data_IF_061138872339
#
_entry.id   IF_061138872339
#
_cell.length_a   1.000
_cell.length_b   1.000
_cell.length_c   1.000
_cell.angle_alpha   90.00
_cell.angle_beta   90.00
_cell.angle_gamma   90.00
#
_symmetry.space_group_name_H-M   'P 1'
#
loop_
_entity.id
_entity.type
_entity.pdbx_description
1 polymer ?
#
# COMPACT_ATOMS: atom_id res chain seq x y z
N UNK A 1 -79.34 -12.28 7.38
CA UNK A 1 -78.92 -11.02 6.27
C UNK A 1 -77.51 -11.55 6.24
N UNK A 2 -76.90 -11.62 4.77
CA UNK A 2 -76.25 -11.86 4.53
C UNK A 2 -75.53 -10.59 3.81
N UNK A 3 -74.18 -10.24 3.56
CA UNK A 3 -73.32 -9.46 2.87
C UNK A 3 -72.89 -8.66 4.21
N UNK A 4 -71.32 -8.94 4.62
CA UNK A 4 -70.05 -8.17 4.87
C UNK A 4 -68.69 -9.08 5.28
N UNK A 5 -68.47 -9.71 3.51
CA UNK A 5 -66.84 -10.81 4.31
C UNK A 5 -66.52 -10.73 3.08
N UNK A 6 -66.27 -10.15 2.56
CA UNK A 6 -65.47 -10.59 1.24
C UNK A 6 -64.49 -8.98 1.11
N UNK A 7 -63.17 -8.62 1.70
CA UNK A 7 -62.84 -7.36 1.40
C UNK A 7 -61.36 -7.20 2.69
N UNK A 8 -60.64 -8.49 2.81
CA UNK A 8 -59.54 -8.33 3.26
C UNK A 8 -58.62 -9.32 3.05
N UNK A 9 -58.53 -10.14 1.75
CA UNK A 9 -57.86 -11.25 1.36
C UNK A 9 -57.10 -10.78 0.16
N UNK A 10 -57.01 -9.54 -0.06
CA UNK A 10 -56.24 -8.94 -1.25
C UNK A 10 -55.49 -8.30 -1.04
N UNK A 11 -54.76 -8.06 0.02
CA UNK A 11 -53.25 -7.61 0.70
C UNK A 11 -52.50 -8.17 0.96
N UNK A 12 -51.88 -9.45 0.87
CA UNK A 12 -51.35 -10.28 1.53
C UNK A 12 -50.79 -11.19 0.20
N UNK A 13 -50.47 -10.71 -0.58
CA UNK A 13 -49.75 -11.33 -2.19
C UNK A 13 -48.72 -10.63 -2.46
N UNK A 14 -48.39 -9.66 -2.15
CA UNK A 14 -47.71 -8.30 -2.84
C UNK A 14 -46.37 -8.63 -2.38
N UNK A 15 -45.68 -9.41 -1.43
CA UNK A 15 -44.61 -9.48 -0.53
C UNK A 15 -44.06 -11.15 -0.80
N UNK A 16 -44.81 -12.23 -1.90
CA UNK A 16 -43.74 -12.95 -1.87
C UNK A 16 -43.23 -13.39 -3.21
N UNK A 17 -43.05 -12.50 -3.83
CA UNK A 17 -42.30 -12.50 -5.38
C UNK A 17 -40.60 -11.87 -5.50
N UNK A 18 -40.36 -12.89 -4.29
CA UNK A 18 -39.26 -13.26 -4.21
C UNK A 18 -39.60 -15.06 -4.18
N UNK A 19 -40.02 -15.56 -4.91
CA UNK A 19 -40.34 -16.64 -5.10
C UNK A 19 -39.00 -17.00 -6.15
N UNK A 20 -37.64 -17.99 -5.77
CA UNK A 20 -37.22 -18.71 -6.53
C UNK A 20 -37.83 -19.08 -7.81
N UNK A 21 -36.99 -18.62 -8.43
CA UNK A 21 -37.42 -18.95 -10.44
C UNK A 21 -36.43 -20.13 -10.16
N UNK A 22 -36.82 -21.20 -9.88
CA UNK A 22 -35.93 -22.58 -10.22
C UNK A 22 -36.25 -22.98 -11.76
N UNK A 23 -34.76 -22.16 -12.41
CA UNK A 23 -34.90 -22.14 -13.60
C UNK A 23 -34.14 -23.73 -13.74
N UNK A 24 -34.80 -24.62 -14.33
CA UNK A 24 -34.64 -26.33 -14.39
C UNK A 24 -33.43 -26.90 -15.18
N UNK A 25 -32.85 -25.84 -15.85
CA UNK A 25 -31.46 -26.15 -16.67
C UNK A 25 -30.48 -25.41 -16.79
N UNK A 26 -30.34 -24.52 -15.51
CA UNK A 26 -28.98 -23.39 -15.41
C UNK A 26 -28.28 -24.18 -14.19
N UNK A 27 -26.59 -24.12 -14.96
CA UNK A 27 -25.54 -24.57 -13.99
C UNK A 27 -25.89 -24.02 -12.27
N UNK A 28 -25.52 -24.83 -12.04
CA UNK A 28 -25.83 -23.79 -10.28
C UNK A 28 -24.84 -22.65 -10.22
N UNK A 29 -25.24 -21.40 -9.67
CA UNK A 29 -24.84 -19.80 -9.46
C UNK A 29 -23.79 -20.11 -9.10
N UNK A 30 -22.38 -19.89 -9.70
CA UNK A 30 -21.00 -19.30 -8.81
C UNK A 30 -20.72 -17.95 -8.00
N UNK A 31 -20.35 -18.70 -7.10
CA UNK A 31 -20.23 -17.34 -5.99
C UNK A 31 -19.04 -16.34 -6.08
N UNK A 32 -19.40 -15.79 -5.94
CA UNK A 32 -17.59 -14.42 -6.16
C UNK A 32 -16.97 -14.81 -5.08
N UNK A 33 -16.09 -14.97 -5.84
CA UNK A 33 -14.78 -14.70 -4.74
C UNK A 33 -13.40 -14.10 -5.07
N UNK A 34 -12.43 -14.18 -4.12
CA UNK A 34 -11.11 -13.17 -4.91
C UNK A 34 -9.51 -13.73 -4.70
N UNK A 35 -8.84 -13.47 -5.22
CA UNK A 35 -7.57 -13.99 -4.93
C UNK A 35 -6.40 -12.58 -5.01
N UNK A 36 -6.28 -12.37 -3.68
CA UNK A 36 -5.49 -11.21 -3.11
C UNK A 36 -4.14 -11.67 -3.34
N UNK A 37 -3.06 -10.80 -3.87
CA UNK A 37 -2.06 -10.44 -3.84
C UNK A 37 -1.10 -8.82 -3.67
N UNK A 38 -0.20 -8.65 -3.37
CA UNK A 38 0.81 -7.45 -3.47
C UNK A 38 0.99 -6.94 -4.99
N UNK A 39 1.31 -5.97 -5.42
CA UNK A 39 1.96 -5.56 -6.68
C UNK A 39 3.39 -6.07 -6.63
N UNK A 40 3.55 -6.89 -7.38
CA UNK A 40 5.19 -6.97 -7.89
C UNK A 40 5.68 -6.95 -8.91
N UNK A 41 6.63 -6.59 -9.87
CA UNK A 41 6.89 -6.47 -10.75
C UNK A 41 7.32 -7.49 -11.30
N UNK A 42 6.82 -7.43 -13.14
CA UNK A 42 6.93 -9.03 -14.06
C UNK A 42 7.95 -9.62 -13.71
N UNK A 43 9.15 -9.68 -13.21
CA UNK A 43 10.18 -10.60 -13.01
C UNK A 43 9.77 -11.15 -12.05
N UNK A 44 8.88 -11.08 -10.82
CA UNK A 44 9.03 -12.05 -9.51
C UNK A 44 7.40 -12.32 -9.46
N UNK A 45 7.58 -13.51 -8.73
CA UNK A 45 6.02 -14.25 -8.66
C UNK A 45 5.43 -13.27 -7.72
N UNK A 46 3.65 -13.18 -7.75
CA UNK A 46 2.56 -12.21 -6.77
C UNK A 46 3.59 -12.88 -5.35
N UNK A 47 3.70 -12.09 -4.30
CA UNK A 47 3.79 -12.24 -3.14
C UNK A 47 2.83 -12.26 -2.10
N UNK A 48 2.24 -13.22 -1.50
CA UNK A 48 0.93 -12.73 -0.84
C UNK A 48 1.07 -11.68 0.18
N UNK A 49 -0.53 -11.37 0.99
CA UNK A 49 -0.63 -9.53 1.20
C UNK A 49 -1.32 -10.12 2.98
N UNK A 50 -0.86 -11.28 3.47
CA UNK A 50 -1.34 -12.08 4.76
C UNK A 50 -0.52 -11.44 5.67
N UNK A 51 0.41 -10.85 5.65
CA UNK A 51 1.49 -9.53 6.41
C UNK A 51 1.01 -8.03 6.10
N UNK A 52 0.40 -8.08 5.28
CA UNK A 52 -0.18 -6.52 5.14
C UNK A 52 -1.53 -6.46 5.79
N UNK A 53 -2.21 -7.27 5.16
CA UNK A 53 -3.54 -7.28 5.91
C UNK A 53 -4.22 -8.90 5.71
N UNK A 54 -5.21 -9.10 6.65
CA UNK A 54 -6.15 -10.07 6.64
C UNK A 54 -7.39 -10.13 6.03
N UNK A 55 -8.01 -9.02 5.66
CA UNK A 55 -8.97 -8.50 5.69
C UNK A 55 -9.38 -7.08 4.31
N UNK A 56 -9.68 -7.29 3.67
CA UNK A 56 -10.11 -5.58 2.83
C UNK A 56 -11.40 -5.22 2.57
N UNK A 57 -12.03 -4.39 2.72
CA UNK A 57 -13.27 -3.89 2.10
C UNK A 57 -13.12 -4.09 0.31
N UNK A 58 -14.21 -4.12 0.00
CA UNK A 58 -14.30 -4.16 -1.71
C UNK A 58 -16.33 -3.76 -2.01
N UNK A 59 -16.33 -3.13 -2.80
CA UNK A 59 -17.30 -2.54 -3.51
C UNK A 59 -17.60 -3.58 -4.79
N UNK A 60 -18.93 -3.54 -4.93
CA UNK A 60 -19.00 -4.70 -6.33
C UNK A 60 -20.23 -3.61 -7.34
N UNK A 61 -19.55 -3.18 -8.32
CA UNK A 61 -20.57 -2.59 -9.27
C UNK A 61 -21.12 -2.99 -10.15
N UNK A 62 -22.70 -3.25 -10.42
CA UNK A 62 -22.87 -4.05 -11.96
C UNK A 62 -23.30 -3.56 -12.75
N UNK A 63 -22.65 -3.68 -13.86
CA UNK A 63 -23.42 -3.46 -14.80
C UNK A 63 -23.84 -4.60 -15.72
N UNK A 64 -24.78 -3.98 -16.58
CA UNK A 64 -26.35 -4.83 -17.37
C UNK A 64 -26.77 -4.40 -18.14
N UNK A 65 -27.15 -5.33 -19.49
CA UNK A 65 -28.08 -4.01 -20.06
C UNK A 65 -28.91 -4.42 -20.08
N UNK A 66 -29.15 -2.40 -20.06
CA UNK A 66 -30.60 -1.59 -19.53
C UNK A 66 -30.21 -1.31 -18.23
N UNK A 67 -29.03 -1.21 -17.72
CA UNK A 67 -28.37 -0.46 -16.42
C UNK A 67 -27.59 0.35 -17.05
N UNK A 68 -28.32 2.17 -16.64
CA UNK A 68 -27.14 3.25 -17.24
C UNK A 68 -26.66 3.83 -15.62
N UNK A 69 -26.27 3.01 -14.54
CA UNK A 69 -25.85 4.11 -13.10
C UNK A 69 -25.20 3.74 -12.48
N UNK A 70 -24.01 4.38 -12.25
CA UNK A 70 -23.07 4.10 -11.33
C UNK A 70 -23.48 2.87 -10.06
N UNK A 71 -25.06 3.41 -9.35
CA UNK A 71 -25.23 3.09 -8.43
C UNK A 71 -25.53 1.84 -7.96
N UNK A 72 -25.48 0.70 -9.01
CA UNK A 72 -25.76 -0.59 -8.04
C UNK A 72 -24.45 -1.47 -7.47
N UNK A 73 -24.49 -0.85 -6.46
CA UNK A 73 -23.12 -1.50 -5.70
C UNK A 73 -23.87 -3.11 -5.20
N UNK A 74 -23.59 -4.09 -5.75
CA UNK A 74 -23.82 -5.69 -5.09
C UNK A 74 -23.83 -5.83 -3.92
N UNK A 75 -22.42 -4.92 -3.53
CA UNK A 75 -21.93 -5.18 -2.02
C UNK A 75 -22.34 -4.57 -0.86
N UNK A 76 -23.45 -3.73 -1.19
CA UNK A 76 -24.55 -2.83 -0.52
C UNK A 76 -23.29 -1.09 -0.59
N UNK A 77 -23.60 -0.26 -0.02
CA UNK A 77 -22.99 1.22 -0.12
C UNK A 77 -21.83 1.55 0.69
N UNK A 78 -21.81 0.48 1.37
CA UNK A 78 -20.34 0.80 2.22
C UNK A 78 -19.77 -0.24 1.91
N UNK A 79 -19.72 -1.07 0.71
CA UNK A 79 -19.21 -2.34 0.17
C UNK A 79 -19.31 -3.59 1.34
N UNK A 80 -18.33 -4.70 1.04
CA UNK A 80 -18.11 -5.96 2.06
C UNK A 80 -17.28 -5.87 2.32
N UNK A 81 -16.48 -6.50 3.24
CA UNK A 81 -15.74 -7.36 3.90
C UNK A 81 -15.28 -8.27 3.47
N UNK A 82 -13.86 -8.26 2.93
CA UNK A 82 -13.87 -9.72 2.07
C UNK A 82 -12.31 -10.33 3.16
N UNK A 83 -12.51 -11.79 3.50
CA UNK A 83 -11.96 -12.46 4.35
C UNK A 83 -11.29 -13.78 4.03
N UNK A 84 -9.99 -14.22 4.28
CA UNK A 84 -9.54 -15.08 3.81
C UNK A 84 -10.44 -16.92 4.04
N UNK A 85 -10.71 -17.85 3.73
CA UNK A 85 -11.13 -18.65 3.58
C UNK A 85 -10.11 -19.84 3.61
N UNK A 86 -10.61 -21.31 3.90
CA UNK A 86 -9.73 -22.59 3.63
C UNK A 86 -10.89 -23.29 2.59
N UNK A 87 -10.63 -24.44 1.89
CA UNK A 87 -11.44 -24.47 0.52
C UNK A 87 -12.42 -25.81 2.03
N UNK A 88 -12.42 -25.74 2.73
CA UNK A 88 -13.83 -26.63 3.46
C UNK A 88 -14.72 -25.41 3.85
N UNK A 89 -14.77 -24.31 3.88
CA UNK A 89 -15.93 -22.93 4.01
C UNK A 89 -15.62 -22.64 5.60
N UNK A 90 -14.72 -22.74 6.08
CA UNK A 90 -14.19 -22.07 7.37
C UNK A 90 -13.10 -21.02 7.28
N UNK A 91 -12.80 -19.67 8.04
CA UNK A 91 -12.02 -18.93 8.14
C UNK A 91 -10.87 -19.59 8.31
N UNK A 92 -9.59 -18.94 7.38
CA UNK A 92 -8.36 -18.88 7.36
C UNK A 92 -7.48 -18.56 8.83
N UNK A 93 -6.88 -18.83 9.36
CA UNK A 93 -6.08 -18.16 10.52
C UNK A 93 -4.74 -18.35 10.68
N UNK A 94 -4.17 -18.60 9.35
CA UNK A 94 -3.00 -18.15 8.53
C UNK A 94 -2.99 -18.64 7.61
N UNK A 95 -1.92 -17.66 6.90
CA UNK A 95 -1.48 -17.76 5.38
C UNK A 95 -2.33 -19.35 4.64
N UNK A 96 -0.88 -19.75 4.97
CA UNK A 96 -0.71 -21.57 4.65
C UNK A 96 -2.12 -22.38 4.27
N UNK A 97 -3.29 -21.57 4.93
CA UNK A 97 -4.40 -21.98 4.89
C UNK A 97 -5.58 -21.29 4.03
N UNK A 98 -5.05 -20.64 3.36
CA UNK A 98 -6.19 -19.55 2.52
C UNK A 98 -5.90 -20.42 1.34
N UNK A 99 -7.33 -20.71 0.82
CA UNK A 99 -7.60 -21.36 -0.47
C UNK A 99 -8.31 -20.46 -1.46
N UNK A 100 -8.96 -18.91 -0.71
CA UNK A 100 -9.73 -18.13 -1.36
C UNK A 100 -9.70 -17.04 -0.36
N UNK A 101 -10.31 -15.77 -0.99
CA UNK A 101 -11.06 -14.92 -0.74
C UNK A 101 -12.19 -14.62 -0.60
N UNK A 102 -13.24 -14.50 -0.33
CA UNK A 102 -14.72 -13.78 0.33
C UNK A 102 -15.35 -12.95 0.81
N UNK A 103 -16.48 -12.10 0.57
CA UNK A 103 -17.41 -12.05 1.84
C UNK A 103 -17.81 -13.08 2.77
N UNK A 104 -18.50 -12.28 3.44
CA UNK A 104 -19.04 -13.08 4.74
C UNK A 104 -20.59 -13.42 4.11
N UNK A 105 -21.09 -12.57 3.15
CA UNK A 105 -22.05 -13.38 2.66
C UNK A 105 -21.81 -14.03 1.12
N UNK A 106 -22.85 -14.75 0.61
CA UNK A 106 -22.86 -14.91 -0.40
C UNK A 106 -23.62 -14.25 -1.40
N UNK A 107 -22.52 -13.39 -2.53
CA UNK A 107 -22.65 -13.45 -3.88
C UNK A 107 -22.66 -13.76 -5.22
N UNK A 108 -23.58 -13.65 -6.09
CA UNK A 108 -22.87 -14.88 -7.14
C UNK A 108 -22.78 -13.47 -8.14
N UNK A 109 -22.13 -14.45 -9.76
CA UNK A 109 -21.77 -13.83 -10.87
C UNK A 109 -23.41 -13.28 -11.09
N UNK A 110 -23.64 -12.06 -12.05
CA UNK A 110 -24.56 -12.28 -12.42
C UNK A 110 -25.39 -13.52 -13.98
N UNK A 111 -26.75 -13.50 -13.68
CA UNK A 111 -26.94 -14.84 -14.94
C UNK A 111 -26.22 -14.34 -16.14
N UNK A 112 -26.96 -13.27 -16.76
CA UNK A 112 -26.31 -12.94 -18.10
C UNK A 112 -25.25 -12.43 -18.83
N UNK A 113 -24.27 -13.42 -19.38
CA UNK A 113 -23.20 -13.61 -20.04
C UNK A 113 -22.24 -11.97 -20.53
N UNK A 114 -23.25 -11.16 -20.80
CA UNK A 114 -23.11 -9.72 -20.95
C UNK A 114 -22.73 -8.51 -19.93
N UNK A 115 -23.19 -8.84 -18.47
CA UNK A 115 -23.12 -8.55 -17.31
C UNK A 115 -21.58 -8.40 -17.00
N UNK A 116 -21.26 -7.39 -16.66
CA UNK A 116 -19.86 -7.58 -16.12
C UNK A 116 -19.73 -7.04 -14.62
N UNK A 117 -19.04 -7.07 -13.73
CA UNK A 117 -18.99 -6.55 -12.45
C UNK A 117 -17.60 -5.58 -12.13
N UNK A 118 -17.40 -4.41 -11.96
CA UNK A 118 -16.27 -3.97 -11.61
C UNK A 118 -16.01 -3.73 -10.15
N UNK A 119 -15.28 -4.35 -9.80
CA UNK A 119 -14.65 -4.57 -7.88
C UNK A 119 -13.41 -3.15 -7.91
N UNK A 120 -13.98 -2.78 -7.00
CA UNK A 120 -13.14 -1.60 -6.51
C UNK A 120 -12.92 -1.98 -4.80
N UNK A 121 -11.59 -2.30 -4.61
CA UNK A 121 -11.07 -2.51 -3.03
C UNK A 121 -10.20 -1.82 -2.56
N UNK A 122 -10.12 -2.15 -1.21
CA UNK A 122 -8.85 -1.14 -0.38
C UNK A 122 -8.77 -1.68 1.07
N UNK A 123 -7.53 -1.02 1.77
CA UNK A 123 -7.45 -1.82 2.88
C UNK A 123 -6.83 -0.48 3.44
N UNK A 124 -7.63 -0.49 4.26
CA UNK A 124 -7.02 1.07 5.71
C UNK A 124 -7.15 0.68 7.28
N UNK A 125 -5.89 0.04 7.70
CA UNK A 125 -6.36 -0.28 9.18
C UNK A 125 -7.10 0.68 10.29
N UNK A 126 -6.49 2.40 9.64
CA UNK A 126 -7.00 3.08 10.50
C UNK A 126 -8.05 4.39 10.11
N UNK A 127 -8.81 4.02 9.01
CA UNK A 127 -9.50 4.72 8.26
C UNK A 127 -10.53 4.06 6.62
N UNK A 128 -10.84 4.90 6.62
CA UNK A 128 -11.71 4.78 4.95
C UNK A 128 -11.08 5.71 4.42
N UNK A 129 -11.33 5.62 2.97
CA UNK A 129 -11.20 6.74 1.83
C UNK A 129 -12.42 7.43 2.33
N UNK A 130 -12.45 9.05 2.18
CA UNK A 130 -13.51 9.63 2.32
C UNK A 130 -14.26 9.55 0.83
N UNK A 131 -13.72 9.10 -0.47
CA UNK A 131 -14.44 8.35 -1.54
C UNK A 131 -14.04 7.57 -2.06
N UNK A 132 -15.25 6.77 -2.32
CA UNK A 132 -15.12 5.75 -2.76
C UNK A 132 -16.34 5.27 -3.81
N UNK A 133 -16.33 5.66 -4.83
CA UNK A 133 -16.94 5.36 -5.85
C UNK A 133 -16.18 4.36 -7.30
N UNK A 134 -17.14 3.89 -8.12
CA UNK A 134 -16.40 3.17 -9.27
C UNK A 134 -15.70 3.77 -9.91
N UNK A 135 -15.65 5.30 -9.69
CA UNK A 135 -14.02 5.84 -10.93
C UNK A 135 -13.47 6.92 -9.69
N UNK A 136 -13.37 6.62 -8.89
CA UNK A 136 -12.56 7.49 -7.80
C UNK A 136 -12.54 6.90 -6.17
N UNK A 137 -11.40 7.11 -5.68
CA UNK A 137 -11.05 7.08 -4.54
C UNK A 137 -10.13 7.71 -3.59
N UNK A 138 -10.40 8.31 -2.79
CA UNK A 138 -9.99 9.28 -2.10
C UNK A 138 -9.46 8.89 -1.11
N UNK A 139 -8.14 9.89 -0.18
CA UNK A 139 -7.97 9.68 1.27
C UNK A 139 -7.31 11.28 1.65
N UNK A 140 -7.61 11.85 2.62
CA UNK A 140 -7.08 12.71 3.19
C UNK A 140 -6.71 12.18 4.79
N UNK A 141 -5.46 12.77 4.93
CA UNK A 141 -4.67 12.84 5.91
C UNK A 141 -4.18 14.52 5.97
N UNK A 142 -5.34 15.37 6.64
CA UNK A 142 -4.97 16.73 7.24
C UNK A 142 -3.97 16.79 8.49
N UNK A 143 -3.81 15.94 9.34
CA UNK A 143 -3.15 16.04 10.69
C UNK A 143 -4.16 16.52 11.71
N UNK A 144 -5.20 16.94 11.83
CA UNK A 144 -6.54 17.02 12.92
C UNK A 144 -7.28 15.82 12.86
N UNK A 145 -8.25 15.44 11.55
CA UNK A 145 -9.19 14.41 11.84
C UNK A 145 -8.57 12.98 12.09
N UNK A 146 -7.56 13.06 11.09
CA UNK A 146 -6.28 11.98 10.35
C UNK A 146 -4.97 12.66 10.36
N UNK A 147 -4.00 11.83 11.66
CA UNK A 147 -2.48 12.39 11.24
C UNK A 147 -1.50 11.29 10.96
N UNK A 148 -0.87 11.22 9.88
CA UNK A 148 -0.05 9.92 9.79
C UNK A 148 0.67 9.39 10.70
N UNK A 149 0.90 7.76 10.79
CA UNK A 149 1.36 7.52 11.55
C UNK A 149 2.42 6.76 11.05
N UNK A 150 3.24 5.94 11.87
CA UNK A 150 4.23 5.44 11.69
C UNK A 150 4.25 3.83 10.88
N UNK A 151 3.05 3.24 11.10
CA UNK A 151 2.64 2.35 11.04
C UNK A 151 1.22 2.10 10.32
N UNK A 152 1.08 3.48 9.80
CA UNK A 152 0.02 3.44 8.53
C UNK A 152 0.19 2.43 7.59
N UNK A 153 -1.11 2.02 7.17
CA UNK A 153 -0.70 1.51 6.22
C UNK A 153 -2.17 1.21 5.33
N UNK A 154 -1.99 1.68 4.04
CA UNK A 154 -3.23 2.05 3.34
C UNK A 154 -2.55 1.56 1.99
N UNK A 155 -3.77 0.77 1.46
CA UNK A 155 -3.37 -0.13 0.20
C UNK A 155 -4.52 -0.18 -0.64
N UNK A 156 -4.35 0.08 -2.04
CA UNK A 156 -5.53 -0.24 -2.94
C UNK A 156 -5.36 -1.01 -4.09
N UNK A 157 -6.13 -1.80 -3.94
CA UNK A 157 -6.25 -2.38 -5.55
C UNK A 157 -6.43 -2.12 -7.38
N UNK A 158 -5.53 -2.28 -7.50
CA UNK A 158 -6.01 -2.22 -9.39
C UNK A 158 -7.71 -2.45 -9.37
N UNK A 159 -8.14 -1.70 -10.39
CA UNK A 159 -9.99 -1.86 -10.41
C UNK A 159 -9.81 -3.09 -11.52
N UNK A 160 -10.91 -3.90 -10.82
CA UNK A 160 -10.79 -5.30 -11.51
C UNK A 160 -11.81 -5.51 -11.95
N UNK A 161 -12.32 -5.67 -13.83
CA UNK A 161 -13.74 -5.58 -14.06
C UNK A 161 -13.78 -7.49 -14.22
N UNK A 162 -14.88 -7.55 -14.14
CA UNK A 162 -14.78 -9.33 -14.73
C UNK A 162 -16.11 -9.42 -15.28
N UNK A 163 -16.01 -10.77 -16.09
CA UNK A 163 -17.53 -11.06 -16.66
C UNK A 163 -17.58 -12.59 -15.66
N UNK A 164 -18.60 -12.95 -16.03
CA UNK A 164 -19.33 -14.80 -15.24
C UNK A 164 -18.02 -15.60 -16.01
N UNK A 165 -18.21 -14.99 -17.30
CA UNK A 165 -17.36 -15.67 -18.19
C UNK A 165 -16.80 -15.20 -19.47
N UNK A 166 -15.88 -15.36 -19.73
CA UNK A 166 -14.82 -14.46 -20.62
C UNK A 166 -15.30 -14.64 -22.03
N UNK A 167 -15.69 -13.63 -22.18
CA UNK A 167 -16.35 -13.48 -23.45
C UNK A 167 -15.07 -13.53 -24.82
N UNK A 168 -15.68 -14.47 -25.90
CA UNK A 168 -14.78 -14.95 -26.80
C UNK A 168 -14.19 -13.39 -27.17
N UNK A 169 -12.62 -13.04 -27.30
CA UNK A 169 -11.78 -12.02 -27.91
C UNK A 169 -11.44 -10.77 -27.03
N UNK A 170 -12.01 -11.09 -25.21
CA UNK A 170 -11.23 -10.29 -24.28
C UNK A 170 -10.47 -11.74 -23.62
N UNK A 171 -9.18 -10.74 -23.46
CA UNK A 171 -8.10 -11.49 -22.74
C UNK A 171 -8.14 -10.73 -21.73
N UNK A 172 -8.39 -11.45 -20.54
CA UNK A 172 -8.02 -10.28 -19.16
C UNK A 172 -6.24 -10.19 -19.00
N UNK A 173 -6.20 -9.60 -18.39
CA UNK A 173 -4.91 -9.38 -18.56
C UNK A 173 -3.70 -10.32 -17.01
N UNK A 174 -4.55 -11.09 -16.68
CA UNK A 174 -4.72 -12.30 -15.88
C UNK A 174 -5.48 -13.85 -16.57
N UNK A 175 -4.67 -14.48 -17.05
CA UNK A 175 -4.79 -16.33 -17.26
C UNK A 175 -5.56 -16.85 -16.38
N UNK A 176 -7.29 -16.63 -15.92
CA UNK A 176 -8.01 -17.53 -15.46
C UNK A 176 -9.60 -17.08 -15.91
N UNK A 177 -10.26 -18.34 -15.51
CA UNK A 177 -11.77 -17.58 -15.49
C UNK A 177 -12.14 -17.08 -13.81
N UNK A 178 -12.67 -15.82 -13.29
CA UNK A 178 -12.52 -15.51 -12.69
C UNK A 178 -13.60 -16.10 -11.58
N UNK A 179 -14.51 -16.95 -12.65
CA UNK A 179 -15.07 -17.54 -11.78
C UNK A 179 -15.22 -19.16 -11.23
N UNK A 180 -13.92 -19.60 -11.39
CA UNK A 180 -13.14 -20.85 -11.12
C UNK A 180 -11.95 -20.38 -10.10
N UNK A 181 -11.09 -19.44 -10.70
CA UNK A 181 -9.88 -18.99 -9.88
C UNK A 181 -10.09 -17.93 -8.83
N UNK A 182 -11.55 -17.12 -8.93
CA UNK A 182 -11.03 -15.95 -8.03
C UNK A 182 -11.30 -14.81 -8.86
N UNK A 183 -11.78 -13.74 -8.83
CA UNK A 183 -11.09 -12.43 -9.00
C UNK A 183 -9.77 -11.94 -8.36
N UNK A 184 -8.23 -11.77 -9.73
CA UNK A 184 -7.57 -11.33 -8.92
C UNK A 184 -7.75 -9.95 -8.49
N UNK A 185 -7.58 -9.19 -6.84
CA UNK A 185 -6.93 -7.97 -6.86
C UNK A 185 -5.54 -7.80 -6.38
N UNK A 186 -4.56 -6.97 -6.93
CA UNK A 186 -3.62 -6.48 -7.28
C UNK A 186 -3.19 -5.02 -5.82
N UNK A 187 -3.23 -5.61 -5.16
CA UNK A 187 -2.59 -4.26 -3.94
C UNK A 187 -1.08 -3.51 -3.99
N UNK A 188 -1.58 -2.30 -4.10
CA UNK A 188 -0.39 -1.18 -4.34
C UNK A 188 -0.32 -0.47 -2.88
N UNK A 189 0.91 -0.10 -2.17
CA UNK A 189 0.74 1.08 -1.00
C UNK A 189 0.61 2.00 -1.75
N UNK A 190 -0.45 3.06 -1.16
CA UNK A 190 -0.76 4.35 -1.25
C UNK A 190 0.40 5.03 -0.71
N UNK A 191 1.36 4.57 0.85
CA UNK A 191 2.58 5.51 1.14
C UNK A 191 3.60 5.07 0.29
N UNK A 192 4.84 5.55 0.52
CA UNK A 192 6.23 5.53 0.62
C UNK A 192 6.88 5.06 2.33
N UNK A 193 7.79 4.12 2.06
CA UNK A 193 8.68 4.34 3.55
C UNK A 193 10.11 5.03 3.44
N UNK A 194 10.23 5.45 4.69
CA UNK A 194 11.75 6.07 4.33
C UNK A 194 12.27 5.16 6.18
N UNK A 195 13.79 5.39 5.23
CA UNK A 195 15.02 4.79 6.29
C UNK A 195 16.14 5.40 6.01
N UNK A 196 16.60 5.93 6.94
CA UNK A 196 18.40 6.13 7.11
C UNK A 196 18.82 5.41 7.43
N UNK A 197 20.12 5.05 7.20
CA UNK A 197 21.26 4.28 7.82
C UNK A 197 22.66 5.25 8.10
N UNK A 198 23.44 4.99 8.71
CA UNK A 198 25.24 5.63 8.92
C UNK A 198 25.91 4.41 8.98
N UNK A 199 26.93 4.80 8.35
CA UNK A 199 28.64 4.14 8.66
C UNK A 199 29.73 5.18 8.51
N UNK A 200 30.91 4.61 8.66
CA UNK A 200 31.87 5.24 8.54
C UNK A 200 32.93 4.47 7.23
N UNK A 201 33.71 5.44 6.43
CA UNK A 201 34.75 4.56 5.68
C UNK A 201 35.35 3.44 5.88
N UNK A 202 36.11 3.93 7.14
CA UNK A 202 36.39 3.11 8.09
C UNK A 202 37.16 3.17 9.58
N UNK A 203 36.76 2.81 10.44
CA UNK A 203 36.69 2.51 11.93
C UNK A 203 38.12 2.39 12.67
N UNK A 204 39.47 1.92 11.79
CA UNK A 204 40.38 1.73 12.06
C UNK A 204 41.31 1.39 10.72
N UNK A 205 42.70 2.07 10.78
CA UNK A 205 43.89 1.49 9.92
C UNK A 205 45.36 1.54 10.81
N UNK A 206 45.66 0.96 10.66
CA UNK A 206 47.03 0.66 11.43
C UNK A 206 46.87 0.83 13.12
N UNK A 207 47.72 1.90 13.48
CA UNK A 207 47.42 2.09 14.84
C UNK A 207 46.33 2.95 15.51
N UNK A 208 45.66 3.58 14.05
CA UNK A 208 44.85 4.83 14.30
C UNK A 208 43.37 3.69 14.70
N UNK A 209 42.38 4.42 14.98
CA UNK A 209 41.36 4.41 15.41
C UNK A 209 40.27 5.48 15.32
N UNK A 210 38.80 5.15 14.33
CA UNK A 210 38.30 6.74 14.60
C UNK A 210 36.84 6.36 15.33
N UNK A 211 35.86 7.03 16.87
CA UNK A 211 34.82 6.40 17.21
C UNK A 211 34.21 8.29 16.56
N UNK A 212 33.37 7.49 15.27
CA UNK A 212 32.00 8.49 14.95
C UNK A 212 30.63 8.47 15.69
N UNK A 213 30.29 9.70 16.10
CA UNK A 213 28.97 9.47 16.55
C UNK A 213 27.83 10.58 15.86
N UNK A 214 26.62 10.63 15.71
CA UNK A 214 26.08 11.61 15.83
C UNK A 214 25.28 11.86 16.65
N UNK A 215 24.78 13.49 16.60
CA UNK A 215 23.79 14.40 17.79
C UNK A 215 23.03 15.28 16.52
N UNK A 216 21.87 15.89 16.95
CA UNK A 216 20.64 16.76 16.25
C UNK A 216 20.76 16.88 15.30
N UNK A 217 20.08 15.20 15.03
CA UNK A 217 19.56 14.73 13.43
C UNK A 217 18.35 14.84 13.12
N UNK A 218 18.08 15.73 12.13
CA UNK A 218 16.60 16.31 11.81
C UNK A 218 16.78 16.29 9.95
N UNK A 219 15.32 15.78 9.61
CA UNK A 219 14.70 15.57 8.31
C UNK A 219 13.91 16.12 8.20
N UNK A 220 14.45 17.84 7.41
CA UNK A 220 13.41 18.82 7.22
C UNK A 220 12.49 18.88 5.94
N UNK A 221 11.73 19.82 5.81
CA UNK A 221 11.01 19.76 4.70
C UNK A 221 9.96 19.02 4.31
N UNK A 222 9.52 17.47 5.50
CA UNK A 222 9.13 16.68 4.95
C UNK A 222 7.53 16.97 5.40
N UNK A 223 6.32 16.60 4.12
CA UNK A 223 4.61 17.29 4.33
C UNK A 223 4.05 15.64 4.60
N UNK A 224 3.36 15.98 6.16
CA UNK A 224 3.26 14.72 6.56
C UNK A 224 1.61 14.74 6.41
N UNK A 225 0.79 15.97 5.64
CA UNK A 225 -0.43 15.85 4.84
C UNK A 225 -1.03 16.11 3.83
N UNK A 226 -1.71 15.26 3.26
CA UNK A 226 -1.98 15.37 1.85
C UNK A 226 -3.21 14.94 1.89
N UNK A 227 -3.58 14.96 0.36
CA UNK A 227 -4.94 14.34 -0.04
C UNK A 227 -3.92 13.47 -1.15
N UNK A 228 -4.58 11.70 -1.38
CA UNK A 228 -4.68 10.96 -2.27
C UNK A 228 -5.88 10.99 -3.55
N UNK A 229 -5.69 11.42 -4.26
CA UNK A 229 -7.04 11.03 -5.57
C UNK A 229 -6.68 10.47 -6.92
N UNK A 230 -6.87 8.92 -5.99
CA UNK A 230 -7.28 7.46 -7.24
C UNK A 230 -8.26 8.18 -8.68
N UNK A 231 -8.20 8.06 -9.90
CA UNK A 231 -9.86 8.50 -10.82
C UNK A 231 -8.80 7.39 -11.80
N UNK A 232 -10.12 6.98 -12.35
CA UNK A 232 -10.69 6.07 -13.77
C UNK A 232 -11.60 6.40 -14.70
N UNK A 233 -11.28 6.22 -15.50
CA UNK A 233 -12.18 6.74 -16.61
C UNK A 233 -13.54 5.79 -16.22
N UNK A 234 -14.65 6.08 -16.35
CA UNK A 234 -16.16 5.08 -16.04
C UNK A 234 -15.56 3.78 -17.32
N UNK A 235 -16.24 3.11 -17.30
CA UNK A 235 -15.74 1.52 -17.91
C UNK A 235 -16.58 2.01 -19.42
N UNK A 236 -15.56 2.24 -20.26
CA UNK A 236 -16.68 2.31 -22.20
C UNK A 236 -16.26 0.27 -22.87
N UNK A 237 -17.75 0.09 -22.42
CA UNK A 237 -17.92 -0.74 -23.65
C UNK A 237 -17.78 -2.58 -23.44
N UNK A 238 -16.24 -2.57 -24.37
CA UNK A 238 -16.12 -4.11 -24.76
C UNK A 238 -15.21 -4.57 -23.99
N UNK A 239 -14.25 -4.46 -23.58
CA UNK A 239 -13.32 -4.99 -22.60
C UNK A 239 -12.44 -4.44 -21.12
N UNK A 240 -13.30 -5.71 -20.57
CA UNK A 240 -13.26 -5.49 -19.32
C UNK A 240 -12.03 -5.55 -19.10
N UNK A 241 -10.77 -5.05 -18.38
CA UNK A 241 -9.47 -5.98 -18.12
C UNK A 241 -9.08 -5.01 -16.62
N UNK A 242 -8.09 -5.18 -15.98
CA UNK A 242 -7.51 -5.13 -14.76
C UNK A 242 -7.01 -3.58 -14.78
N UNK A 243 -7.47 -2.41 -14.64
CA UNK A 243 -7.24 -1.35 -14.81
C UNK A 243 -6.29 -0.75 -13.52
N UNK A 244 -5.02 -0.04 -13.55
CA UNK A 244 -4.22 0.60 -12.82
C UNK A 244 -4.75 2.22 -12.49
N UNK A 245 -5.17 2.53 -11.62
CA UNK A 245 -5.69 3.62 -10.85
C UNK A 245 -4.17 4.55 -11.50
N UNK A 246 -5.07 6.17 -12.19
CA UNK A 246 -4.20 7.21 -12.40
C UNK A 246 -4.45 8.33 -11.44
N UNK A 247 -3.52 9.00 -10.76
CA UNK A 247 -3.49 9.98 -10.15
C UNK A 247 -2.32 10.02 -8.78
N UNK A 248 -2.50 10.43 -7.79
CA UNK A 248 -1.72 10.39 -6.79
C UNK A 248 -1.50 11.40 -5.26
N UNK A 249 -0.61 11.59 -4.69
CA UNK A 249 -0.94 12.44 -3.45
C UNK A 249 -0.56 13.71 -3.91
N UNK A 250 -1.52 14.85 -3.43
CA UNK A 250 -1.61 16.35 -3.63
C UNK A 250 -0.98 16.66 -1.83
N UNK A 251 0.32 17.21 -1.41
CA UNK A 251 0.43 17.47 -0.43
C UNK A 251 0.14 18.49 -0.31
N UNK A 252 -0.37 18.51 0.91
CA UNK A 252 -0.59 19.97 1.76
C UNK A 252 -0.11 20.48 3.12
N UNK A 253 -0.64 21.79 3.29
CA UNK A 253 -0.32 22.40 4.40
C UNK A 253 1.02 22.99 4.79
N UNK A 254 2.02 23.05 5.82
CA UNK A 254 3.76 23.38 5.95
C UNK A 254 4.51 22.14 6.43
N UNK A 255 5.13 22.21 5.52
CA UNK A 255 6.31 21.22 5.64
C UNK A 255 6.57 20.67 7.15
N UNK A 256 7.24 20.08 7.65
CA UNK A 256 7.61 19.11 9.03
C UNK A 256 8.97 18.93 8.95
N UNK A 257 9.50 19.20 10.43
CA UNK A 257 10.56 18.54 10.95
C UNK A 257 10.69 17.31 11.75
N UNK A 258 11.24 16.13 10.86
CA UNK A 258 11.34 15.00 11.71
C UNK A 258 12.80 15.01 12.50
N UNK A 259 12.67 15.28 14.05
CA UNK A 259 13.84 15.01 15.01
C UNK A 259 13.75 13.71 15.28
N UNK A 260 15.66 13.00 15.03
CA UNK A 260 16.01 12.00 15.26
C UNK A 260 16.82 11.47 16.12
N UNK A 261 16.73 10.14 16.83
CA UNK A 261 17.68 10.05 18.37
C UNK A 261 18.97 10.38 18.20
N UNK A 262 19.98 10.71 18.57
CA UNK A 262 20.90 10.51 18.83
C UNK A 262 21.68 9.24 18.61
N UNK A 263 22.88 8.73 17.78
CA UNK A 263 23.77 7.80 17.59
C UNK A 263 25.18 8.13 18.81
N UNK A 264 24.76 7.58 19.91
CA UNK A 264 26.20 7.64 20.64
C UNK A 264 26.90 6.87 20.95
N UNK A 265 26.90 5.87 19.77
CA UNK A 265 27.78 4.39 20.16
C UNK A 265 28.22 4.57 18.76
N UNK A 266 30.05 4.12 18.25
CA UNK A 266 30.17 4.44 17.26
C UNK A 266 29.83 4.32 15.81
N UNK A 267 29.49 4.49 14.69
CA UNK A 267 29.26 3.99 13.53
C UNK A 267 30.20 2.98 13.18
N UNK A 268 29.71 2.08 13.30
CA UNK A 268 30.38 0.71 12.18
C UNK A 268 30.63 1.35 10.87
N UNK A 269 32.13 0.63 10.21
CA UNK A 269 33.25 0.38 8.98
C UNK A 269 32.01 0.44 7.79
N UNK A 270 31.80 0.83 6.51
CA UNK A 270 31.61 -0.47 5.57
C UNK A 270 31.60 -1.21 5.42
N UNK A 271 30.69 -2.32 5.83
CA UNK A 271 31.04 -3.71 5.93
C UNK A 271 29.11 -4.46 4.91
N UNK A 272 29.24 -5.10 4.04
CA UNK A 272 27.57 -5.44 4.03
C UNK A 272 27.17 -5.92 5.07
N UNK A 273 25.88 -5.10 5.26
CA UNK A 273 24.51 -5.70 6.41
C UNK A 273 25.09 -5.07 7.99
N UNK A 274 26.25 -4.06 7.96
CA UNK A 274 26.60 -3.54 9.24
C UNK A 274 26.19 -1.83 9.53
N UNK A 275 25.43 -1.35 8.70
CA UNK A 275 25.01 0.32 8.54
C UNK A 275 24.43 0.33 10.54
N UNK A 276 24.27 1.57 10.68
CA UNK A 276 24.09 2.06 12.06
C UNK A 276 22.55 2.28 11.42
N UNK A 277 21.32 1.90 11.59
CA UNK A 277 19.95 2.69 11.54
C UNK A 277 20.19 3.89 12.63
N UNK A 278 19.58 5.67 12.11
CA UNK A 278 19.28 6.27 12.37
C UNK A 278 18.03 6.58 12.47
N UNK A 279 17.37 6.33 11.40
CA UNK A 279 15.70 6.29 11.27
C UNK A 279 15.26 4.63 11.26
N UNK A 280 14.10 4.11 11.72
CA UNK A 280 13.88 2.77 11.32
C UNK A 280 12.85 3.37 9.98
N UNK A 281 12.39 2.34 9.19
CA UNK A 281 11.77 2.12 8.15
C UNK A 281 10.00 2.78 8.76
N UNK A 282 9.76 4.16 8.32
CA UNK A 282 8.80 5.19 8.61
C UNK A 282 7.82 5.20 7.65
N UNK A 283 6.44 5.14 7.34
CA UNK A 283 5.93 5.39 6.29
C UNK A 283 5.64 7.38 6.29
N UNK A 284 5.91 7.67 5.52
CA UNK A 284 5.65 9.31 4.32
C UNK A 284 4.68 9.06 3.49
N UNK A 285 4.11 10.48 3.06
CA UNK A 285 3.26 11.02 1.96
C UNK A 285 4.39 10.98 0.52
N UNK A 286 4.09 10.14 -0.12
CA UNK A 286 5.00 10.53 -1.21
C UNK A 286 4.90 11.75 -1.66
N UNK A 287 5.88 12.35 -2.28
CA UNK A 287 5.93 13.90 -2.36
C UNK A 287 7.48 13.89 -3.26
N UNK A 288 7.79 14.82 -4.04
CA UNK A 288 8.84 15.56 -4.97
C UNK A 288 9.78 15.92 -3.70
N UNK A 289 11.13 15.54 -3.81
CA UNK A 289 12.33 15.48 -2.87
C UNK A 289 12.90 17.40 -3.37
N UNK A 290 12.20 18.14 -3.25
CA UNK A 290 13.07 19.55 -3.25
C UNK A 290 13.88 20.22 -2.36
N UNK A 291 14.67 21.16 -2.99
CA UNK A 291 15.62 22.09 -2.29
C UNK A 291 15.31 21.62 -0.14
N UNK A 292 14.52 21.86 -0.40
CA UNK A 292 13.75 22.49 1.08
C UNK A 292 13.90 20.72 1.66
N UNK A 293 13.62 19.43 1.22
CA UNK A 293 14.27 18.63 2.04
C UNK A 293 15.41 18.05 2.72
N UNK A 294 16.10 18.63 3.25
CA UNK A 294 17.56 18.95 3.93
C UNK A 294 17.39 17.61 5.43
N UNK A 295 18.47 17.01 5.18
CA UNK A 295 18.93 16.25 6.49
C UNK A 295 20.22 17.20 6.76
N UNK A 296 19.96 17.01 8.21
CA UNK A 296 20.96 17.66 8.96
C UNK A 296 21.51 17.03 10.16
N UNK A 297 22.64 17.24 11.04
CA UNK A 297 23.25 16.43 11.52
C UNK A 297 24.53 16.76 12.21
N UNK A 298 24.85 16.68 13.20
CA UNK A 298 26.34 17.07 13.86
C UNK A 298 26.89 15.80 13.79
N UNK A 299 28.45 15.47 13.34
CA UNK A 299 29.06 14.23 14.00
C UNK A 299 30.31 14.62 14.78
N UNK A 300 30.66 13.73 15.42
CA UNK A 300 31.46 14.07 16.70
C UNK A 300 32.55 12.74 16.41
N UNK A 301 34.03 13.44 15.58
CA UNK A 301 35.36 12.20 15.16
C UNK A 301 36.18 12.75 16.36
N UNK A 302 36.50 11.27 17.36
CA UNK A 302 37.55 10.77 18.16
C UNK A 302 38.22 9.77 17.19
N UNK A 303 39.38 10.05 17.51
CA UNK A 303 40.49 9.39 17.04
C UNK A 303 41.49 8.99 18.28
N UNK A 304 41.97 8.02 18.49
CA UNK A 304 43.09 7.21 19.14
C UNK A 304 44.65 6.82 18.16
N UNK A 305 45.73 6.90 18.57
CA UNK A 305 46.65 6.61 18.03
C UNK A 305 47.04 6.05 19.05
N UNK A 306 47.98 4.83 19.14
CA UNK A 306 48.34 3.85 19.74
C UNK A 306 47.36 3.79 21.17
N UNK A 307 46.11 3.63 21.40
CA UNK A 307 44.87 3.58 21.98
C UNK A 307 45.01 5.14 23.19
N UNK A 308 45.76 6.09 22.85
CA UNK A 308 45.59 7.36 23.04
C UNK A 308 44.94 8.32 21.88
N UNK A 309 44.41 8.73 23.29
CA UNK A 309 42.77 10.13 22.23
C UNK A 309 43.53 11.25 21.98
N UNK A 310 43.46 11.56 20.87
CA UNK A 310 44.20 12.91 20.33
C UNK A 310 43.29 13.76 20.09
N UNK A 311 42.03 13.42 19.20
CA UNK A 311 41.35 14.90 18.72
C UNK A 311 39.91 14.32 19.12
N UNK A 312 39.44 15.56 19.01
CA UNK A 312 37.99 15.27 19.27
C UNK A 312 37.02 16.47 19.00
N UNK A 313 36.84 16.07 17.38
CA UNK A 313 36.37 17.48 16.45
C UNK A 313 34.44 17.22 16.46
N UNK A 314 33.50 18.48 16.51
CA UNK A 314 32.00 18.53 16.26
C UNK A 314 32.01 19.08 14.79
N UNK A 315 31.36 18.57 14.43
CA UNK A 315 31.02 19.37 12.88
C UNK A 315 29.31 18.91 12.24
N UNK A 316 28.80 20.35 11.92
CA UNK A 316 27.77 20.41 11.77
C UNK A 316 27.69 20.07 10.17
N UNK A 317 26.57 19.18 9.53
CA UNK A 317 26.65 19.00 8.04
C UNK A 317 25.00 19.24 8.02
N UNK A 318 24.60 20.00 6.70
CA UNK A 318 23.55 20.04 6.22
C UNK A 318 23.49 19.53 4.79
N UNK A 319 22.43 18.55 4.49
CA UNK A 319 22.99 18.38 3.00
C UNK A 319 21.09 18.06 2.42
N UNK A 320 21.20 18.89 1.55
CA UNK A 320 20.04 18.57 0.75
C UNK A 320 19.59 17.24 -0.05
N UNK A 321 18.74 16.71 0.26
CA UNK A 321 18.67 14.78 -0.75
C UNK A 321 18.50 15.50 -1.92
N UNK A 322 18.49 16.29 -2.55
CA UNK A 322 18.21 15.90 -4.06
C UNK A 322 19.57 17.18 -4.87
N UNK A 323 20.90 17.39 -3.68
CA UNK A 323 21.97 17.78 -4.05
C UNK A 323 23.00 16.67 -4.68
N UNK A 324 23.08 16.80 -6.46
CA UNK A 324 23.74 15.28 -6.85
C UNK A 324 25.21 15.65 -6.56
N UNK A 325 25.91 16.53 -6.15
CA UNK A 325 27.03 16.82 -5.52
C UNK A 325 27.11 16.26 -4.39
N UNK A 326 26.59 15.72 -2.92
CA UNK A 326 26.83 15.03 -2.22
C UNK A 326 25.89 13.81 -2.18
N UNK A 327 24.89 13.82 -2.57
CA UNK A 327 24.00 12.70 -3.01
C UNK A 327 23.84 11.94 -4.18
N UNK A 328 24.29 10.64 -4.24
CA UNK A 328 24.85 9.47 -5.46
C UNK A 328 23.47 9.67 -5.92
N UNK A 329 23.15 9.51 -7.49
CA UNK A 329 22.19 9.22 -7.74
C UNK A 329 20.93 9.73 -7.16
N UNK A 330 20.61 10.97 -6.72
CA UNK A 330 19.81 11.66 -6.19
C UNK A 330 18.26 11.50 -6.45
N UNK A 331 17.59 10.88 -5.67
CA UNK A 331 16.05 10.55 -5.89
C UNK A 331 15.23 12.27 -5.79
N UNK A 332 14.16 12.15 -7.11
CA UNK A 332 13.84 13.50 -7.40
C UNK A 332 12.27 13.22 -6.82
N UNK A 333 11.58 12.05 -6.38
CA UNK A 333 10.53 12.00 -5.87
C UNK A 333 10.43 10.65 -5.01
N UNK A 334 9.83 10.63 -4.21
CA UNK A 334 9.43 9.77 -2.90
C UNK A 334 7.81 8.90 -3.80
N UNK A 335 8.11 8.13 -4.25
CA UNK A 335 6.89 7.75 -4.95
C UNK A 335 6.00 6.52 -3.89
N UNK A 336 4.74 6.69 -4.53
CA UNK A 336 3.81 5.58 -3.86
C UNK A 336 4.22 4.08 -4.04
N UNK A 337 4.08 3.20 -3.13
CA UNK A 337 4.62 1.66 -3.05
C UNK A 337 6.32 1.51 -3.48
N UNK A 338 7.28 2.55 -2.71
CA UNK A 338 8.91 2.57 -2.78
C UNK A 338 9.08 2.50 -1.07
N UNK A 339 9.96 1.71 -1.28
CA UNK A 339 11.02 1.76 0.33
C UNK A 339 12.22 2.37 -0.49
N UNK A 340 12.32 3.76 0.47
CA UNK A 340 13.82 4.75 0.20
C UNK A 340 15.13 4.43 1.26
N UNK A 341 16.37 3.61 1.44
CA UNK A 341 17.35 4.22 2.49
C UNK A 341 17.77 5.11 2.04
N UNK A 342 18.25 5.89 2.92
CA UNK A 342 19.58 7.06 2.56
C UNK A 342 20.69 6.12 3.57
N UNK A 343 21.93 6.22 2.99
CA UNK A 343 23.19 5.65 3.80
C UNK A 343 23.93 6.74 3.85
N UNK A 344 24.07 7.20 4.63
CA UNK A 344 25.06 8.61 5.53
C UNK A 344 26.53 7.40 5.80
N UNK A 345 27.53 7.95 4.97
CA UNK A 345 28.85 7.67 4.59
C UNK A 345 30.01 8.69 5.10
N UNK A 346 30.42 8.43 6.56
CA UNK A 346 31.47 9.66 7.03
C UNK A 346 32.94 9.37 6.71
N UNK A 347 33.88 9.81 6.23
CA UNK A 347 35.35 9.44 6.03
C UNK A 347 35.86 10.16 7.40
N UNK A 348 36.28 9.59 8.15
CA UNK A 348 36.71 10.30 9.40
C UNK A 348 38.24 10.88 9.12
N UNK A 349 39.00 10.52 8.08
CA UNK A 349 40.20 10.87 7.53
C UNK A 349 40.35 12.78 7.39
N UNK A 350 39.28 12.70 6.28
CA UNK A 350 38.36 13.81 5.09
C UNK A 350 38.14 14.59 5.56
N UNK A 351 36.96 14.28 6.88
CA UNK A 351 35.38 14.58 7.46
C UNK A 351 34.43 15.09 5.82
N UNK A 352 34.77 14.52 4.92
CA UNK A 352 33.75 14.60 3.81
C UNK A 352 32.34 13.30 4.21
N UNK A 353 31.50 13.76 3.58
CA UNK A 353 30.18 12.70 3.60
C UNK A 353 29.62 12.04 2.51
N UNK A 354 29.10 11.41 1.80
CA UNK A 354 28.42 11.07 1.25
C UNK A 354 27.31 10.40 1.70
N UNK A 355 26.04 10.54 0.70
CA UNK A 355 24.77 9.92 0.88
C UNK A 355 24.21 9.29 -0.05
N UNK A 356 24.11 7.71 -0.32
CA UNK A 356 23.70 7.04 -1.31
C UNK A 356 22.64 6.34 -0.40
N UNK A 357 21.62 6.91 -1.97
CA UNK A 357 20.09 6.06 -1.66
C UNK A 357 20.08 5.35 -2.21
N UNK A 358 19.42 4.33 -2.03
CA UNK A 358 18.80 2.86 -2.48
C UNK A 358 17.01 3.18 -2.63
N UNK A 359 16.47 3.02 -3.74
CA UNK A 359 15.30 2.16 -3.52
C UNK A 359 14.45 1.10 -4.02
N UNK A 360 13.70 0.73 -3.44
CA UNK A 360 13.05 -0.64 -3.96
C UNK A 360 11.42 -0.61 -3.47
N UNK A 361 10.90 -1.07 -4.63
CA UNK A 361 9.24 -1.37 -4.45
C UNK A 361 9.26 -2.17 -3.01
N UNK A 362 8.29 -2.05 -2.53
CA UNK A 362 7.44 -1.84 -1.52
C UNK A 362 7.20 -3.40 -1.12
N UNK A 363 7.50 -4.01 -1.02
CA UNK A 363 7.27 -5.32 -1.60
C UNK A 363 6.88 -5.82 0.17
N UNK A 364 5.06 -6.78 -0.01
CA UNK A 364 4.80 -7.09 1.46
C UNK A 364 6.09 -7.88 2.45
N UNK A 365 6.30 -7.82 3.22
CA UNK A 365 7.39 -8.61 4.29
C UNK A 365 6.79 -10.03 4.32
N UNK A 366 7.34 -11.12 3.86
CA UNK A 366 6.95 -12.26 3.85
C UNK A 366 7.17 -12.23 5.39
N UNK A 367 6.64 -13.21 6.14
CA UNK A 367 6.45 -12.93 7.65
C UNK A 367 7.79 -13.68 8.41
N UNK A 368 9.07 -13.40 7.96
CA UNK A 368 10.31 -14.06 8.41
C UNK A 368 10.96 -13.22 9.22
N UNK A 369 11.29 -13.01 10.56
CA UNK A 369 11.91 -12.79 11.66
C UNK A 369 13.44 -12.54 10.85
N UNK A 370 13.25 -11.40 9.91
CA UNK A 370 14.59 -10.21 9.67
C UNK A 370 14.84 -9.81 11.47
N UNK A 371 15.82 -10.76 11.88
CA UNK A 371 17.20 -9.78 13.31
C UNK A 371 17.87 -9.05 12.48
N UNK A 372 17.42 -7.86 12.40
CA UNK A 372 17.99 -6.67 12.44
C UNK A 372 19.20 -6.89 13.44
#
# INVERSE_FOLDING_TARGET
MKKFFILAAAALVAFSACTKIEDVDSAPAKKITFQAASYVPQTKAQSSVWSDFNTFTCKAFLHAAGYTSETQNMFGIDGETIKPWKSDGTAATGEDEVSYWAPQHDYYWPKDASSYVNFVAWYDAKGTPTTATETSLVWTIDGSSRSLQTDDNILFADEAWRYKSNPTGNTPQYTGDAVTSGVPMIFHHALAQLCIKANVTKASEGNTSWDVTLSNIKLEGVFNTGTLTLENSAPSGTNPATKPWEGGWATSGSASTINLAAITTALPAVTANNDKVVMTMQNIIPQTVTDDVVLSFNYNISYKYNNTEYAHEKIAASIQLNDTNKVSSAIGNWDMNQQITYTITINPETTTIRIDPAMVEWEPQAGGSTTL
#
